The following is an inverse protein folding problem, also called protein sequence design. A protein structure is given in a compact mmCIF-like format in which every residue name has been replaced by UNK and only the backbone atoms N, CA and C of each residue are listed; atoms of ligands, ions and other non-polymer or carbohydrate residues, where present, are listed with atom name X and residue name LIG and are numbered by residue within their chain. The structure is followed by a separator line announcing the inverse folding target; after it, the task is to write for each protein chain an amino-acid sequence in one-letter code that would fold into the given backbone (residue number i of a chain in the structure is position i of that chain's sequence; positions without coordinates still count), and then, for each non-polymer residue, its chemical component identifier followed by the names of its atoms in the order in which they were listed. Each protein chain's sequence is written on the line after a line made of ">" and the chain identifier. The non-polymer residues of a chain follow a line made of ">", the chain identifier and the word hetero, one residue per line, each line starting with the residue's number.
data_IF_521951566333
#
_entry.id   IF_521951566333
#
_cell.length_a   1.000
_cell.length_b   1.000
_cell.length_c   1.000
_cell.angle_alpha   90.00
_cell.angle_beta   90.00
_cell.angle_gamma   90.00
#
_symmetry.space_group_name_H-M   'P 1'
#
loop_
_entity.id
_entity.type
_entity.pdbx_description
1 polymer ?
#
# COMPACT_ATOMS: atom_id res chain seq x y z
N UNK A 1 -21.54 24.58 -7.72
CA UNK A 1 -21.05 25.17 -7.12
C UNK A 1 -20.30 24.42 -6.08
N UNK A 2 -20.40 24.26 -4.39
CA UNK A 2 -19.59 23.36 -3.70
C UNK A 2 -20.21 22.04 -4.28
N UNK A 3 -19.05 21.19 -4.23
CA UNK A 3 -19.34 19.53 -4.36
C UNK A 3 -20.77 18.91 -3.25
N UNK A 4 -20.85 17.95 -3.60
CA UNK A 4 -22.84 17.54 -2.75
C UNK A 4 -22.53 16.22 -3.32
N UNK A 5 -21.47 15.80 -4.14
CA UNK A 5 -21.92 14.22 -4.40
C UNK A 5 -21.69 13.17 -3.26
N UNK A 6 -22.41 11.91 -3.16
CA UNK A 6 -22.52 11.26 -2.38
C UNK A 6 -20.70 10.41 -2.50
N UNK A 7 -20.05 9.95 -1.40
CA UNK A 7 -19.40 8.92 -1.06
C UNK A 7 -19.59 8.38 -0.70
N UNK A 8 -19.39 6.81 -1.17
CA UNK A 8 -19.66 5.78 -0.67
C UNK A 8 -19.02 4.25 -0.48
N UNK A 9 -19.25 3.24 0.33
CA UNK A 9 -18.09 2.06 0.33
C UNK A 9 -18.02 1.37 -0.74
N UNK A 10 -16.79 1.21 -0.99
CA UNK A 10 -16.59 0.25 -2.41
C UNK A 10 -17.37 -0.66 -2.26
N UNK A 11 -17.13 -1.64 -1.24
CA UNK A 11 -17.13 -2.57 -0.58
C UNK A 11 -17.67 -2.66 0.48
N UNK A 12 -18.55 -4.29 1.06
CA UNK A 12 -18.41 -4.29 2.69
C UNK A 12 -17.32 -4.25 2.95
N UNK A 13 -16.90 -3.50 4.71
CA UNK A 13 -15.86 -3.38 5.36
C UNK A 13 -16.09 -2.76 6.67
N UNK A 14 -15.19 -2.60 7.77
CA UNK A 14 -14.86 -2.10 8.90
C UNK A 14 -14.21 -0.49 8.72
N UNK A 15 -14.77 0.27 9.76
CA UNK A 15 -14.14 1.81 9.70
C UNK A 15 -12.96 1.55 10.60
N UNK A 16 -11.73 1.79 10.03
CA UNK A 16 -10.84 1.64 10.75
C UNK A 16 -9.69 2.72 11.61
N UNK A 17 -10.32 3.55 10.28
CA UNK A 17 -9.65 5.21 10.86
C UNK A 17 -10.94 6.12 10.11
N UNK A 18 -10.58 7.30 10.89
CA UNK A 18 -11.55 9.07 10.51
C UNK A 18 -10.63 10.18 10.87
N UNK A 19 -10.51 10.81 10.01
CA UNK A 19 -9.55 12.11 9.92
C UNK A 19 -11.00 13.17 10.07
N UNK A 20 -11.30 13.85 11.11
CA UNK A 20 -12.08 15.26 10.47
C UNK A 20 -11.47 16.77 10.78
N UNK A 21 -10.04 16.53 11.27
CA UNK A 21 -9.07 17.38 11.70
C UNK A 21 -8.23 18.06 9.77
N UNK A 22 -9.08 18.66 8.98
CA UNK A 22 -8.24 18.57 7.56
C UNK A 22 -6.73 18.95 7.29
N UNK A 23 -6.64 19.80 8.37
CA UNK A 23 -4.62 20.70 8.42
C UNK A 23 -3.90 19.63 9.05
N UNK A 24 -4.41 18.33 9.38
CA UNK A 24 -3.09 17.06 10.05
C UNK A 24 -2.19 16.95 8.71
N UNK A 25 -3.08 16.52 7.51
CA UNK A 25 -2.24 16.04 6.37
C UNK A 25 -2.82 16.76 4.70
N UNK A 26 -1.75 16.61 3.77
CA UNK A 26 -3.02 17.14 2.67
C UNK A 26 -3.97 15.82 1.69
N UNK A 27 -4.07 14.97 2.81
CA UNK A 27 -5.54 14.29 2.44
C UNK A 27 -6.53 15.15 2.82
N UNK A 28 -6.65 16.02 3.83
CA UNK A 28 -8.10 16.89 4.61
C UNK A 28 -8.59 15.81 5.55
N UNK A 29 -10.06 16.17 5.35
CA UNK A 29 -10.88 14.83 6.27
C UNK A 29 -10.48 13.50 5.29
N UNK A 30 -10.30 12.35 5.91
CA UNK A 30 -10.54 11.34 5.11
C UNK A 30 -11.12 10.19 6.38
N UNK A 31 -10.94 8.86 5.42
CA UNK A 31 -11.49 7.79 6.29
C UNK A 31 -10.39 6.63 5.80
N UNK A 32 -10.43 5.35 6.60
CA UNK A 32 -10.45 4.35 5.93
C UNK A 32 -11.19 3.09 6.05
N UNK A 33 -11.65 2.61 5.32
CA UNK A 33 -12.26 0.64 6.12
C UNK A 33 -11.07 0.18 5.31
N UNK A 34 -11.36 -1.24 6.10
CA UNK A 34 -10.54 -2.34 6.01
C UNK A 34 -11.43 -3.35 5.61
N UNK A 35 -11.21 -3.93 4.51
CA UNK A 35 -12.16 -5.06 4.00
C UNK A 35 -11.48 -6.43 4.03
N UNK A 36 -12.06 -7.52 3.94
CA UNK A 36 -11.91 -8.86 3.78
C UNK A 36 -12.31 -9.22 2.29
N UNK A 37 -11.67 -9.63 1.46
CA UNK A 37 -11.82 -10.03 0.26
C UNK A 37 -11.64 -10.73 -0.73
N UNK A 38 -12.01 -12.10 -0.95
CA UNK A 38 -10.99 -13.66 -1.19
C UNK A 38 -10.59 -13.51 -0.30
N UNK A 39 -9.95 -13.74 0.79
CA UNK A 39 -8.57 -14.36 1.76
C UNK A 39 -7.99 -13.12 1.80
N UNK A 40 -7.82 -11.97 1.05
CA UNK A 40 -6.83 -11.17 1.06
C UNK A 40 -7.55 -9.92 2.07
N UNK A 41 -6.81 -9.02 2.76
CA UNK A 41 -7.21 -7.76 3.42
C UNK A 41 -6.34 -6.87 3.07
N UNK A 42 -7.73 -5.83 2.62
CA UNK A 42 -7.13 -4.65 1.59
C UNK A 42 -8.24 -3.38 1.98
N UNK A 43 -7.48 -2.43 2.19
CA UNK A 43 -8.00 -1.42 2.31
C UNK A 43 -8.04 -0.33 1.38
N UNK A 44 -9.03 0.53 1.62
CA UNK A 44 -9.53 1.96 0.79
C UNK A 44 -9.72 3.07 1.77
N UNK A 45 -9.33 4.12 0.57
CA UNK A 45 -9.02 5.49 1.88
C UNK A 45 -9.72 6.63 1.08
N UNK A 46 -10.44 7.27 1.35
CA UNK A 46 -11.28 8.30 0.98
C UNK A 46 -10.99 10.13 1.33
N UNK A 47 -10.56 10.45 0.49
CA UNK A 47 -10.21 11.93 1.07
C UNK A 47 -10.33 12.83 0.68
N UNK A 48 -10.13 13.94 0.93
CA UNK A 48 -10.98 15.72 0.30
C UNK A 48 -12.07 15.88 0.65
N UNK A 49 -12.75 14.91 1.71
CA UNK A 49 -14.17 14.75 2.14
C UNK A 49 -13.98 16.03 2.73
N UNK A 50 -15.86 16.48 2.54
CA UNK A 50 -16.33 17.60 3.16
C UNK A 50 -17.27 17.82 4.68
N UNK A 51 -17.27 16.07 4.39
CA UNK A 51 -17.72 15.67 5.87
C UNK A 51 -18.20 14.70 5.92
N UNK A 52 -17.68 13.67 6.97
CA UNK A 52 -18.04 12.11 7.08
C UNK A 52 -19.44 12.04 7.67
N UNK A 53 -20.27 11.08 7.64
CA UNK A 53 -21.52 11.13 8.69
C UNK A 53 -21.28 11.53 9.54
N UNK A 54 -21.86 11.56 10.71
CA UNK A 54 -21.71 11.67 12.07
C UNK A 54 -21.46 10.75 12.72
N UNK A 55 -22.62 10.20 12.43
CA UNK A 55 -22.70 8.26 13.68
C UNK A 55 -21.71 7.61 12.85
N UNK A 56 -20.67 7.85 12.13
CA UNK A 56 -19.72 7.20 11.72
C UNK A 56 -18.17 7.01 12.96
N UNK A 57 -18.50 5.48 13.29
CA UNK A 57 -17.41 5.39 14.43
C UNK A 57 -16.36 4.33 13.68
N UNK A 58 -15.31 4.12 14.34
CA UNK A 58 -13.56 3.04 14.52
C UNK A 58 -14.46 1.91 14.89
N UNK A 59 -14.27 0.40 13.74
CA UNK A 59 -14.94 -0.14 14.32
C UNK A 59 -16.47 -0.93 13.38
N UNK A 60 -17.04 0.23 12.85
CA UNK A 60 -18.26 0.02 12.53
C UNK A 60 -18.41 -0.79 11.00
N UNK A 61 -19.02 -1.56 10.77
CA UNK A 61 -18.84 -2.22 9.74
C UNK A 61 -20.08 -1.54 8.66
N UNK A 62 -19.90 -1.28 7.58
CA UNK A 62 -20.84 -0.47 6.23
C UNK A 62 -20.79 -1.87 5.78
N UNK A 63 -21.51 -1.07 4.91
CA UNK A 63 -21.89 -2.28 3.37
C UNK A 63 -21.40 -1.38 1.98
N UNK A 64 -21.11 -2.14 1.23
CA UNK A 64 -21.11 -1.79 -0.06
C UNK A 64 -22.02 -1.18 -0.50
N UNK A 65 -21.99 0.17 -1.06
CA UNK A 65 -22.91 1.45 -1.66
C UNK A 65 -23.38 2.31 -0.40
N UNK A 66 -22.83 1.85 0.93
CA UNK A 66 -23.33 2.21 2.10
C UNK A 66 -23.09 4.14 1.84
N UNK A 67 -23.94 5.21 2.54
CA UNK A 67 -23.27 6.55 2.65
C UNK A 67 -21.90 6.75 3.62
N UNK A 68 -21.25 6.70 3.28
CA UNK A 68 -20.15 6.93 3.72
C UNK A 68 -19.57 9.20 4.33
N UNK A 69 -20.10 9.81 3.34
CA UNK A 69 -19.38 10.94 3.48
C UNK A 69 -20.07 12.42 2.02
N UNK A 70 -19.70 12.92 2.39
CA UNK A 70 -19.99 14.14 1.11
C UNK A 70 -18.84 14.35 0.42
N UNK A 71 -18.19 14.45 -0.94
CA UNK A 71 -17.60 14.73 -1.69
C UNK A 71 -16.96 16.33 -1.22
N UNK A 72 -15.68 16.73 -0.92
CA UNK A 72 -15.49 17.54 -0.88
C UNK A 72 -14.21 18.53 -1.31
N UNK A 73 -13.26 19.34 -1.04
CA UNK A 73 -11.99 20.11 -1.36
C UNK A 73 -11.25 20.21 -0.37
N UNK A 74 -11.07 19.51 0.81
CA UNK A 74 -10.14 19.38 2.08
C UNK A 74 -9.16 19.39 1.88
N UNK A 75 -7.70 20.07 2.08
CA UNK A 75 -6.78 19.40 2.26
C UNK A 75 -5.79 20.53 3.17
N UNK A 76 -4.73 20.42 3.89
CA UNK A 76 -3.96 21.40 4.51
C UNK A 76 -3.75 22.60 4.57
N UNK A 77 -4.26 23.28 3.61
CA UNK A 77 -4.34 24.18 2.99
C UNK A 77 -5.52 25.40 3.67
N UNK A 78 -5.15 26.63 3.69
CA UNK A 78 -6.48 27.11 4.26
C UNK A 78 -7.51 27.53 2.99
N UNK A 79 -6.78 27.30 1.84
CA UNK A 79 -8.25 27.67 0.55
C UNK A 79 -8.33 26.50 0.20
N UNK A 80 -8.14 25.47 0.47
CA UNK A 80 -8.59 24.25 0.07
C UNK A 80 -7.86 23.95 -1.62
N UNK A 81 -8.75 22.55 -1.79
CA UNK A 81 -8.72 22.16 -3.35
C UNK A 81 -9.71 23.70 -3.78
N UNK A 82 -9.28 23.93 -5.28
CA UNK A 82 -10.04 25.00 -5.90
C UNK A 82 -11.44 24.51 -6.29
N UNK A 83 -12.67 24.77 -6.62
CA UNK A 83 -13.86 24.29 -6.69
C UNK A 83 -14.08 23.41 -8.12
N UNK A 84 -13.21 24.29 -9.05
CA UNK A 84 -12.73 23.40 -10.41
C UNK A 84 -12.19 22.11 -10.52
N UNK A 85 -11.54 21.63 -9.03
CA UNK A 85 -11.12 20.88 -9.03
C UNK A 85 -11.23 19.99 -7.85
N UNK A 86 -12.20 19.68 -7.10
CA UNK A 86 -13.39 19.08 -6.02
C UNK A 86 -13.15 17.23 -6.95
N UNK A 87 -12.46 17.08 -5.88
CA UNK A 87 -12.94 15.44 -6.19
C UNK A 87 -12.51 14.52 -5.00
N UNK A 88 -12.90 13.65 -4.86
CA UNK A 88 -12.66 12.40 -4.18
C UNK A 88 -11.24 11.89 -4.63
N UNK A 89 -10.22 12.16 -3.39
CA UNK A 89 -8.79 11.10 -3.82
C UNK A 89 -9.38 9.98 -3.08
N UNK A 90 -9.18 9.13 -3.81
CA UNK A 90 -9.47 7.42 -3.78
C UNK A 90 -8.24 6.41 -3.90
N UNK A 91 -7.88 5.68 -2.81
CA UNK A 91 -6.94 4.63 -2.72
C UNK A 91 -7.74 3.24 -2.47
N UNK A 92 -6.96 2.04 -3.09
CA UNK A 92 -7.19 1.00 -3.00
C UNK A 92 -5.33 0.57 -2.37
N UNK A 93 -5.70 -0.34 -1.17
CA UNK A 93 -3.96 -0.42 -0.63
C UNK A 93 -3.93 -1.34 -0.01
N UNK A 94 -2.66 -2.06 0.24
CA UNK A 94 -1.76 -2.75 1.27
C UNK A 94 -1.46 -2.09 2.32
N UNK A 95 -1.50 -2.75 3.85
CA UNK A 95 -1.10 -2.23 4.61
C UNK A 95 0.54 -2.92 4.98
N UNK A 96 1.13 -1.96 4.98
CA UNK A 96 2.74 -2.05 4.86
C UNK A 96 3.39 -2.95 6.16
N UNK A 97 2.66 -2.51 7.64
CA UNK A 97 3.62 -2.77 8.79
C UNK A 97 2.63 -1.44 9.84
N UNK A 98 2.59 -2.51 10.98
CA UNK A 98 1.55 -2.05 11.89
C UNK A 98 2.53 -1.25 13.35
N UNK A 99 3.77 -1.98 12.72
CA UNK A 99 4.95 -0.54 13.76
C UNK A 99 5.36 0.46 12.96
N UNK A 100 4.04 0.90 11.98
CA UNK A 100 4.65 2.38 11.07
C UNK A 100 4.65 3.30 12.42
N UNK A 101 4.09 3.88 13.48
CA UNK A 101 4.19 4.52 13.95
C UNK A 101 6.07 5.08 14.78
N UNK A 102 6.32 3.37 15.50
CA UNK A 102 7.85 3.57 16.07
C UNK A 102 8.87 3.38 14.67
N UNK A 103 8.96 3.20 13.31
CA UNK A 103 9.57 2.70 12.33
C UNK A 103 9.74 4.57 12.29
N UNK A 104 8.39 5.39 11.36
CA UNK A 104 8.73 6.76 11.47
C UNK A 104 9.30 7.59 12.35
N UNK A 105 8.71 7.49 13.58
CA UNK A 105 9.84 8.53 14.73
C UNK A 105 11.50 8.15 14.49
N UNK A 106 12.00 6.88 13.97
CA UNK A 106 12.94 6.57 13.51
C UNK A 106 13.54 7.09 12.38
N UNK A 107 13.23 6.74 11.27
CA UNK A 107 13.20 7.01 9.87
C UNK A 107 13.16 8.73 9.97
N UNK A 108 12.25 9.29 10.34
CA UNK A 108 11.96 11.12 10.57
C UNK A 108 11.03 11.31 11.56
N UNK A 109 12.76 11.99 12.54
CA UNK A 109 12.46 12.11 14.29
C UNK A 109 11.96 13.51 13.63
N UNK A 110 12.18 14.41 13.18
CA UNK A 110 12.17 15.65 12.88
C UNK A 110 10.46 15.94 12.42
N UNK A 111 9.70 14.45 11.59
CA UNK A 111 8.00 15.08 11.12
C UNK A 111 7.52 14.58 12.29
N UNK A 112 6.37 14.93 12.28
CA UNK A 112 4.82 14.27 13.29
C UNK A 112 4.22 13.65 12.24
N UNK A 113 3.95 12.37 12.78
CA UNK A 113 3.19 11.47 12.60
C UNK A 113 1.33 11.70 13.38
N UNK A 114 0.63 12.72 12.92
CA UNK A 114 -0.72 12.95 13.20
C UNK A 114 -1.48 11.72 12.99
N UNK A 115 -1.38 11.03 12.49
CA UNK A 115 -2.36 10.16 11.84
C UNK A 115 -2.11 8.20 11.98
N UNK A 116 -0.58 7.71 12.90
CA UNK A 116 -0.57 6.73 13.33
C UNK A 116 -0.21 6.06 12.49
N UNK A 117 -0.95 4.59 12.39
CA UNK A 117 -0.50 3.17 11.41
C UNK A 117 -1.65 3.40 9.95
N UNK A 118 -2.40 5.02 9.85
CA UNK A 118 -3.53 5.14 8.92
C UNK A 118 -2.65 6.23 7.94
N UNK A 119 -1.25 6.73 8.37
CA UNK A 119 -0.57 7.50 7.64
C UNK A 119 -0.54 6.99 6.42
N UNK A 120 -0.42 7.98 5.10
CA UNK A 120 -0.80 7.46 3.63
C UNK A 120 0.65 6.83 3.11
N UNK A 121 1.99 6.61 3.92
CA UNK A 121 3.27 6.40 3.52
C UNK A 121 3.16 4.90 3.96
N UNK A 122 2.26 4.51 5.28
CA UNK A 122 2.30 3.26 5.50
C UNK A 122 1.11 1.87 4.23
N UNK A 123 0.48 2.93 3.47
CA UNK A 123 -0.43 2.68 2.51
C UNK A 123 0.17 2.15 1.40
N UNK A 124 0.32 1.04 0.56
CA UNK A 124 0.76 1.16 -0.79
C UNK A 124 -0.53 0.76 -1.89
N UNK A 125 -0.98 1.35 -2.55
CA UNK A 125 -1.94 1.62 -4.02
C UNK A 125 -1.59 0.44 -4.35
N UNK A 126 -2.98 -0.11 -5.41
CA UNK A 126 -2.92 -0.36 -6.13
C UNK A 126 -3.41 0.19 -7.31
N UNK A 127 -3.74 0.32 -8.48
CA UNK A 127 -4.76 0.85 -9.55
C UNK A 127 -6.13 0.13 -9.61
N UNK A 128 -6.99 1.43 -8.19
CA UNK A 128 -8.33 1.07 -8.53
C UNK A 128 -9.09 0.21 -9.61
N UNK A 129 -8.58 1.21 -10.96
CA UNK A 129 -8.85 1.53 -11.96
C UNK A 129 -8.81 -0.17 -12.94
N UNK A 130 -7.58 -0.52 -12.87
CA UNK A 130 -6.92 -1.82 -13.10
C UNK A 130 -7.98 -3.18 -12.70
N UNK A 131 -8.43 -2.91 -11.37
CA UNK A 131 -8.82 -3.78 -10.38
C UNK A 131 -10.67 -3.36 -10.88
N UNK A 132 -11.13 -2.47 -11.26
CA UNK A 132 -12.77 -2.15 -11.56
C UNK A 132 -12.62 -3.30 -12.87
N UNK A 133 -11.85 -2.67 -13.99
CA UNK A 133 -11.92 -2.97 -15.40
C UNK A 133 -12.06 -4.64 -14.93
N UNK A 134 -11.05 -5.50 -14.16
CA UNK A 134 -10.57 -7.09 -14.37
C UNK A 134 -11.61 -7.20 -13.44
N UNK A 135 -12.48 -6.84 -12.52
CA UNK A 135 -13.50 -7.69 -12.16
C UNK A 135 -14.71 -7.08 -13.03
N UNK A 136 -14.65 -6.52 -13.86
CA UNK A 136 -15.75 -5.81 -14.87
C UNK A 136 -16.06 -6.73 -15.92
N UNK A 137 -14.75 -7.56 -16.20
CA UNK A 137 -14.54 -8.45 -17.19
C UNK A 137 -14.57 -10.15 -16.67
N UNK A 138 -14.58 -9.88 -15.34
CA UNK A 138 -14.38 -11.41 -15.07
C UNK A 138 -15.32 -12.37 -14.40
N UNK A 139 -16.71 -10.58 -14.44
CA UNK A 139 -17.73 -10.58 -13.61
C UNK A 139 -18.27 -11.70 -12.31
N UNK A 140 -17.93 -13.32 -12.83
CA UNK A 140 -18.87 -14.31 -11.43
C UNK A 140 -16.98 -14.39 -11.30
N UNK A 141 -16.21 -14.79 -11.23
CA UNK A 141 -14.66 -15.41 -11.23
C UNK A 141 -13.16 -14.63 -10.38
N UNK A 142 -13.71 -13.28 -10.50
CA UNK A 142 -12.69 -12.05 -10.11
C UNK A 142 -12.00 -12.61 -8.41
N UNK A 143 -10.77 -12.59 -8.92
CA UNK A 143 -9.84 -12.64 -7.92
C UNK A 143 -8.87 -11.76 -7.85
N UNK A 144 -9.24 -11.14 -6.44
CA UNK A 144 -8.34 -10.03 -5.99
C UNK A 144 -6.82 -10.22 -5.30
N UNK A 145 -7.05 -11.76 -5.00
CA UNK A 145 -5.75 -12.25 -4.46
C UNK A 145 -4.94 -12.83 -5.80
N UNK A 146 -5.73 -13.60 -7.20
CA UNK A 146 -4.80 -13.14 -8.60
C UNK A 146 -4.89 -12.16 -9.11
N UNK A 147 -5.39 -10.82 -8.88
CA UNK A 147 -5.18 -9.78 -9.54
C UNK A 147 -3.54 -9.13 -8.69
N UNK A 148 -3.79 -9.33 -7.26
CA UNK A 148 -1.99 -9.14 -7.01
C UNK A 148 -0.95 -9.95 -7.22
N UNK A 149 -1.45 -11.20 -7.09
CA UNK A 149 -0.38 -11.84 -7.26
C UNK A 149 0.47 -11.96 -9.21
N UNK A 150 -0.06 -11.27 -9.72
CA UNK A 150 -0.18 -11.14 -11.74
C UNK A 150 0.37 -9.70 -11.58
N UNK A 151 0.73 -8.75 -10.83
CA UNK A 151 1.54 -7.43 -10.92
C UNK A 151 2.53 -7.60 -11.91
N UNK A 152 2.63 -6.50 -12.56
CA UNK A 152 3.78 -6.46 -13.51
C UNK A 152 5.00 -5.93 -12.84
N UNK A 153 6.14 -6.66 -12.35
CA UNK A 153 7.37 -6.95 -11.48
C UNK A 153 7.74 -5.33 -12.36
N UNK A 154 8.52 -4.56 -11.16
CA UNK A 154 9.74 -3.27 -11.28
C UNK A 154 10.87 -4.54 -11.15
N UNK A 155 11.09 -4.73 -10.24
CA UNK A 155 12.25 -5.13 -9.73
C UNK A 155 12.01 -6.33 -8.84
N UNK A 156 13.12 -7.11 -8.51
CA UNK A 156 13.30 -8.20 -7.54
C UNK A 156 14.34 -8.15 -6.25
N UNK A 157 14.08 -8.23 -5.26
CA UNK A 157 15.16 -7.77 -4.42
C UNK A 157 15.45 -9.26 -3.47
N UNK A 158 16.50 -9.09 -2.74
CA UNK A 158 16.37 -10.49 -1.63
C UNK A 158 16.81 -9.54 0.12
N UNK A 159 15.91 -9.93 0.68
CA UNK A 159 15.97 -9.25 2.30
C UNK A 159 15.96 -10.06 3.51
N UNK A 160 17.48 -10.22 4.28
CA UNK A 160 17.47 -11.02 5.21
C UNK A 160 16.71 -11.12 6.03
N UNK A 161 15.45 -10.36 6.15
CA UNK A 161 14.31 -10.35 7.50
C UNK A 161 13.99 -11.66 7.47
N UNK A 162 13.90 -12.54 8.28
CA UNK A 162 13.28 -14.09 8.50
C UNK A 162 11.71 -13.90 8.75
N UNK A 163 11.59 -12.83 9.63
CA UNK A 163 10.49 -12.25 10.55
C UNK A 163 9.63 -10.77 10.40
N UNK A 164 8.31 -10.34 9.72
CA UNK A 164 8.20 -9.19 9.77
C UNK A 164 6.70 -9.56 9.36
N UNK A 165 5.79 -8.63 9.51
CA UNK A 165 3.88 -8.43 9.39
C UNK A 165 3.80 -8.74 8.33
N UNK A 166 4.10 -8.66 7.44
CA UNK A 166 4.04 -9.17 5.72
C UNK A 166 3.22 -10.15 5.69
N UNK A 167 4.52 -11.38 6.25
CA UNK A 167 4.42 -12.46 6.00
C UNK A 167 3.12 -13.44 6.63
N UNK A 168 2.44 -12.92 7.65
CA UNK A 168 2.01 -13.32 9.03
C UNK A 168 0.37 -12.28 7.70
N UNK A 169 0.49 -11.18 7.49
CA UNK A 169 -0.77 -10.31 6.77
C UNK A 169 -1.05 -10.72 5.74
N UNK A 170 -0.09 -11.49 5.02
CA UNK A 170 -0.41 -11.54 3.57
C UNK A 170 0.72 -13.08 3.35
N UNK A 171 -0.23 -14.28 3.87
CA UNK A 171 0.54 -15.54 3.71
C UNK A 171 -0.21 -16.25 2.24
N UNK A 172 -1.07 -15.60 1.65
CA UNK A 172 -1.15 -15.73 0.12
C UNK A 172 -0.48 -15.48 -0.82
N UNK A 173 0.40 -14.31 -0.12
CA UNK A 173 1.39 -13.75 -1.79
C UNK A 173 3.23 -14.72 -1.47
N UNK A 174 3.13 -15.51 -0.15
CA UNK A 174 4.19 -16.30 0.19
C UNK A 174 4.09 -17.18 -0.05
N UNK A 175 4.87 -18.04 -1.24
CA UNK A 175 5.43 -19.07 -1.85
C UNK A 175 6.34 -19.88 -1.47
N UNK A 176 5.58 -21.60 -1.40
CA UNK A 176 6.97 -22.74 -0.80
C UNK A 176 8.38 -22.69 -1.41
N UNK A 177 9.28 -22.62 -0.70
CA UNK A 177 10.60 -23.33 -1.17
C UNK A 177 11.42 -24.18 -0.52
N UNK A 178 10.92 -25.87 -0.73
CA UNK A 178 11.34 -26.71 -0.06
C UNK A 178 12.48 -26.90 0.26
N UNK A 179 13.49 -26.29 -0.27
CA UNK A 179 14.81 -25.98 0.26
C UNK A 179 15.30 -25.34 1.47
N UNK A 180 14.37 -24.11 1.50
CA UNK A 180 14.26 -23.19 2.83
C UNK A 180 13.43 -24.13 3.58
N UNK A 181 12.52 -24.77 3.55
CA UNK A 181 12.13 -25.73 4.40
C UNK A 181 12.76 -26.71 5.10
N UNK A 182 13.74 -27.53 4.34
CA UNK A 182 14.06 -28.18 4.95
C UNK A 182 15.73 -27.51 5.79
N UNK A 183 16.47 -26.24 5.22
CA UNK A 183 17.78 -25.88 5.76
C UNK A 183 17.42 -24.77 6.40
N UNK A 184 16.02 -24.21 6.77
CA UNK A 184 15.60 -23.08 7.10
C UNK A 184 15.76 -22.27 6.48
N UNK A 185 14.87 -20.24 6.90
CA UNK A 185 14.76 -19.78 6.05
C UNK A 185 15.59 -18.76 6.44
N UNK A 186 17.16 -18.29 5.50
CA UNK A 186 17.46 -17.45 5.42
C UNK A 186 17.00 -15.75 5.03
N UNK A 187 16.01 -15.55 4.44
CA UNK A 187 15.51 -14.42 4.15
C UNK A 187 14.59 -14.47 3.18
N UNK A 188 14.00 -13.89 2.18
CA UNK A 188 12.68 -13.83 1.47
C UNK A 188 13.20 -13.23 -0.40
N UNK A 189 12.91 -13.66 -1.14
CA UNK A 189 13.10 -13.26 -2.87
C UNK A 189 12.29 -12.33 -2.74
N UNK A 190 11.39 -10.99 -2.99
CA UNK A 190 10.65 -10.11 -2.96
C UNK A 190 10.33 -9.26 -4.09
N UNK A 191 9.42 -10.28 -5.23
CA UNK A 191 8.86 -9.38 -6.59
C UNK A 191 8.06 -7.88 -5.44
N UNK A 192 8.73 -6.47 -6.32
CA UNK A 192 7.95 -5.50 -6.41
C UNK A 192 7.10 -5.11 -7.81
N UNK A 193 6.19 -4.40 -7.42
CA UNK A 193 5.65 -3.55 -8.76
C UNK A 193 6.16 -1.99 -8.48
N UNK A 194 5.99 -1.20 -9.82
CA UNK A 194 6.13 -0.17 -9.38
C UNK A 194 5.84 1.25 -8.50
N UNK A 195 4.53 0.46 -8.03
CA UNK A 195 4.87 1.35 -6.59
C UNK A 195 5.11 0.74 -5.51
N UNK A 196 6.12 -0.48 -5.80
CA UNK A 196 6.29 -0.79 -4.77
C UNK A 196 5.81 -2.16 -3.30
N UNK A 197 4.18 -2.60 -4.06
CA UNK A 197 3.36 -3.45 -3.28
C UNK A 197 4.82 -4.89 -4.05
N UNK A 198 4.82 -5.17 -2.76
CA UNK A 198 5.09 -7.11 -2.42
C UNK A 198 4.18 -7.53 -2.64
N UNK A 199 4.30 -8.39 -4.33
CA UNK A 199 3.41 -9.22 -4.69
C UNK A 199 3.53 -11.12 -5.00
N UNK A 200 4.51 -11.00 -4.11
CA UNK A 200 5.79 -12.53 -4.37
C UNK A 200 6.95 -12.55 -3.47
N UNK A 201 6.22 -13.30 -2.42
CA UNK A 201 7.70 -13.44 -1.70
C UNK A 201 8.20 -14.98 -1.52
N UNK A 202 9.48 -15.42 -1.63
CA UNK A 202 9.75 -17.10 -1.74
C UNK A 202 11.03 -16.91 -1.00
N UNK A 203 10.77 -17.67 0.58
CA UNK A 203 11.41 -17.66 1.29
C UNK A 203 13.40 -18.52 0.53
N UNK A 204 14.11 -18.02 1.04
CA UNK A 204 15.50 -18.40 0.51
C UNK A 204 16.44 -19.66 1.26
N UNK A 205 16.89 -20.55 1.13
CA UNK A 205 18.06 -21.26 1.95
C UNK A 205 19.10 -20.28 2.13
N UNK A 206 19.93 -20.59 3.55
CA UNK A 206 21.03 -19.65 3.65
C UNK A 206 21.95 -20.13 2.05
N UNK A 207 22.38 -21.67 1.85
CA UNK A 207 22.91 -22.24 0.63
C UNK A 207 22.67 -21.54 -0.40
N UNK A 208 20.87 -20.87 -1.02
CA UNK A 208 20.79 -19.80 -2.04
C UNK A 208 20.96 -18.32 -2.20
N UNK A 209 21.53 -18.20 -1.12
CA UNK A 209 21.50 -16.43 -0.68
C UNK A 209 23.30 -16.13 -1.11
N UNK A 210 23.47 -14.93 -2.04
CA UNK A 210 24.79 -14.47 -2.22
C UNK A 210 24.97 -13.01 -1.27
N UNK A 211 26.24 -13.30 -0.78
CA UNK A 211 26.75 -11.84 -0.19
C UNK A 211 26.22 -11.56 1.16
N UNK A 212 26.39 -10.52 2.00
CA UNK A 212 26.08 -10.41 3.64
C UNK A 212 25.09 -9.56 3.75
N UNK A 213 24.24 -8.67 2.31
CA UNK A 213 23.80 -6.80 2.70
C UNK A 213 22.68 -7.53 3.38
N UNK A 214 21.77 -6.51 3.37
CA UNK A 214 20.57 -6.66 4.84
C UNK A 214 19.51 -6.56 3.39
N UNK A 215 19.60 -6.04 2.67
CA UNK A 215 18.89 -5.62 1.57
C UNK A 215 20.37 -6.15 -0.63
N UNK A 216 19.45 -6.55 -0.81
CA UNK A 216 19.87 -6.95 -2.28
C UNK A 216 19.17 -6.79 -3.59
N UNK A 217 19.31 -6.02 -4.47
CA UNK A 217 18.75 -6.20 -5.53
C UNK A 217 18.93 -7.25 -7.16
N UNK A 218 18.20 -8.31 -7.18
CA UNK A 218 18.45 -9.32 -7.59
C UNK A 218 18.05 -8.99 -9.26
N UNK A 219 17.29 -8.16 -9.47
CA UNK A 219 16.71 -7.94 -11.01
C UNK A 219 16.00 -6.45 -11.09
N UNK A 220 15.97 -5.90 -12.46
CA UNK A 220 15.12 -5.13 -12.69
C UNK A 220 14.77 -4.94 -14.12
N UNK A 221 13.66 -4.82 -14.53
CA UNK A 221 12.60 -4.43 -15.81
C UNK A 221 13.20 -3.36 -16.51
N UNK A 222 13.84 -2.73 -17.16
CA UNK A 222 14.09 -1.76 -17.56
C UNK A 222 13.13 -1.02 -18.15
N UNK A 223 12.11 -1.97 -18.96
CA UNK A 223 10.86 -1.29 -19.62
C UNK A 223 9.91 -0.45 -18.72
N UNK A 224 9.53 -1.40 -17.94
CA UNK A 224 8.78 -1.00 -16.28
C UNK A 224 9.26 -0.12 -15.85
N UNK A 225 10.94 0.22 -15.27
CA UNK A 225 10.81 1.27 -14.75
C UNK A 225 10.86 2.79 -15.78
N UNK A 226 11.23 2.42 -16.69
CA UNK A 226 10.96 3.72 -17.78
C UNK A 226 9.51 4.05 -18.18
N UNK A 227 8.11 3.21 -17.63
CA UNK A 227 7.33 3.65 -18.03
C UNK A 227 6.68 4.02 -16.55
N UNK A 228 7.93 3.66 -15.66
CA UNK A 228 7.25 4.56 -14.35
C UNK A 228 8.41 4.82 -13.37
N UNK A 229 9.10 6.27 -13.72
CA UNK A 229 10.07 6.39 -13.57
C UNK A 229 9.92 7.05 -11.83
N UNK A 230 8.55 7.61 -11.42
CA UNK A 230 8.88 8.77 -10.52
C UNK A 230 8.85 8.03 -9.31
N UNK A 231 8.93 6.66 -9.04
CA UNK A 231 8.65 6.40 -7.50
C UNK A 231 10.09 6.26 -6.59
N UNK A 232 11.04 5.99 -7.61
CA UNK A 232 12.93 6.20 -7.38
C UNK A 232 13.12 5.01 -6.65
N UNK A 233 12.53 3.11 -6.43
CA UNK A 233 12.23 2.67 -5.91
C UNK A 233 13.94 1.83 -6.07
N UNK A 234 14.88 2.05 -7.48
CA UNK A 234 15.72 1.67 -8.19
C UNK A 234 16.31 2.51 -9.15
N UNK A 235 17.66 2.97 -9.36
CA UNK A 235 18.31 3.76 -9.99
C UNK A 235 19.58 3.39 -10.90
N UNK A 236 19.28 3.67 -11.85
CA UNK A 236 20.62 3.38 -12.93
C UNK A 236 21.65 3.98 -12.92
N UNK A 237 23.16 3.92 -11.97
CA UNK A 237 24.45 4.42 -12.04
C UNK A 237 25.67 4.39 -12.55
N UNK A 238 26.71 4.51 -13.26
CA UNK A 238 27.72 4.25 -13.99
C UNK A 238 27.00 2.94 -14.71
N UNK A 239 26.19 2.38 -14.89
CA UNK A 239 25.54 1.56 -15.95
C UNK A 239 24.60 0.44 -14.80
N UNK A 240 24.97 0.55 -13.80
CA UNK A 240 24.46 -0.80 -12.99
C UNK A 240 23.51 0.00 -12.46
N UNK A 241 22.29 -1.08 -12.39
CA UNK A 241 21.13 -0.95 -11.28
C UNK A 241 21.88 -0.85 -9.62
N UNK A 242 20.79 -0.22 -8.85
CA UNK A 242 20.58 -0.08 -7.20
C UNK A 242 19.33 0.19 -6.50
N UNK A 243 19.58 -0.43 -5.56
CA UNK A 243 18.33 0.17 -4.42
C UNK A 243 18.38 1.75 -5.01
N UNK A 244 17.15 2.66 -4.80
CA UNK A 244 17.38 4.11 -4.42
C UNK A 244 16.91 4.19 -3.21
N UNK A 245 16.85 5.54 -3.04
CA UNK A 245 16.75 6.19 -1.66
C UNK A 245 15.06 5.63 -1.17
N UNK A 246 14.23 5.74 -1.75
CA UNK A 246 12.64 5.55 -1.96
C UNK A 246 12.48 4.08 -1.30
N UNK A 247 13.45 3.24 -2.19
CA UNK A 247 13.48 1.92 -2.51
C UNK A 247 13.76 1.03 -0.99
N UNK A 248 15.32 1.27 -0.51
CA UNK A 248 15.96 1.30 0.69
C UNK A 248 14.50 1.34 1.99
N UNK A 249 14.30 2.90 2.01
CA UNK A 249 12.95 2.99 3.18
C UNK A 249 11.68 2.61 3.16
N UNK A 250 11.27 1.95 2.21
CA UNK A 250 10.14 0.67 1.68
C UNK A 250 10.93 -0.53 1.94
N UNK A 251 11.82 -1.48 2.14
CA UNK A 251 12.33 -2.32 2.57
C UNK A 251 12.81 -1.96 3.92
N UNK A 252 13.18 -0.96 4.48
CA UNK A 252 13.42 -0.61 6.21
C UNK A 252 11.53 -0.47 6.73
N UNK A 253 11.12 -0.28 6.28
CA UNK A 253 10.07 0.08 6.96
C UNK A 253 9.14 -1.58 6.19
N UNK A 254 9.07 -2.48 5.73
CA UNK A 254 8.33 -3.37 5.42
C UNK A 254 8.74 -4.79 6.43
N UNK A 255 10.21 -4.67 6.60
CA UNK A 255 11.51 -5.46 7.34
C UNK A 255 11.54 -5.09 8.89
N UNK A 256 10.79 -4.08 9.14
CA UNK A 256 11.00 -3.22 10.75
C UNK A 256 9.80 -4.03 12.14
#
# INVERSE_FOLDING_TARGET
>A
GEPTDPVMASADGTVVYLSRKPALSNYGNYLVLRHQIGGVELYSLYAHLKNVREDLMIGQAVKAGELLALMGRTTNTREGISRDRAHVHFELDLLINDRFPAWFRKASPAQRNDHGAWNGQNLLGLDPRLIFLEERRQTTNFSLLNFIGHQTELCRVFVRATRFPWLTRYPSLVQGNPLAGTEGVAGYEISLNYNGVPFRLIPRAASEVQGRSRFELLSVDEGEYRRNPCRGLVVKRGGRWRLGHNGEKLLELLTF
#
